data_IF_903175074065
#
_entry.id   IF_903175074065
#
_cell.length_a   1.000
_cell.length_b   1.000
_cell.length_c   1.000
_cell.angle_alpha   90.00
_cell.angle_beta   90.00
_cell.angle_gamma   90.00
#
_symmetry.space_group_name_H-M   'P 1'
#
loop_
_entity.id
_entity.type
_entity.pdbx_description
1 polymer ?
#
# COMPACT_ATOMS: atom_id res chain seq x y z
N UNK A 1 -0.55 -1.57 2.79
CA UNK A 1 -0.43 -0.06 3.49
C UNK A 1 1.25 0.25 3.02
N UNK A 2 2.10 -1.08 3.27
CA UNK A 2 3.15 -0.21 2.06
C UNK A 2 3.19 -0.44 0.88
N UNK A 3 2.83 -0.99 0.12
CA UNK A 3 2.29 -0.72 -1.35
C UNK A 3 2.00 0.94 -1.53
N UNK A 4 1.13 1.17 -1.24
CA UNK A 4 0.87 2.90 -1.49
C UNK A 4 1.92 3.13 -0.68
N UNK A 5 2.59 3.41 0.09
CA UNK A 5 3.68 3.91 0.69
C UNK A 5 4.51 4.20 -0.39
N UNK A 6 5.18 2.92 -0.76
CA UNK A 6 6.01 2.87 -2.23
C UNK A 6 5.63 3.68 -3.49
N UNK A 7 4.55 3.67 -3.80
CA UNK A 7 4.02 4.26 -4.57
C UNK A 7 3.67 5.57 -4.45
N UNK A 8 3.85 6.04 -3.99
CA UNK A 8 3.34 7.77 -2.95
C UNK A 8 4.68 8.33 -3.09
N UNK A 9 5.52 7.86 -2.76
CA UNK A 9 7.28 7.88 -2.61
C UNK A 9 7.70 8.01 -4.16
N UNK A 10 7.37 7.04 -4.85
CA UNK A 10 7.98 6.83 -6.65
C UNK A 10 6.97 8.39 -6.85
N UNK A 11 5.78 8.59 -6.85
CA UNK A 11 5.43 9.42 -7.68
C UNK A 11 5.07 11.13 -6.59
N UNK A 12 6.14 11.04 -5.92
CA UNK A 12 5.63 12.22 -5.09
C UNK A 12 6.83 13.40 -6.03
N UNK A 13 7.67 13.13 -7.15
CA UNK A 13 8.13 14.22 -7.82
C UNK A 13 9.94 14.68 -7.52
N UNK A 14 9.92 14.22 -6.62
CA UNK A 14 11.55 14.67 -5.66
C UNK A 14 12.20 13.70 -6.41
N UNK A 15 13.34 15.19 -6.89
CA UNK A 15 14.15 14.46 -7.16
C UNK A 15 15.52 13.68 -6.66
N UNK A 16 16.41 12.85 -6.99
CA UNK A 16 17.29 11.93 -6.75
C UNK A 16 17.27 11.10 -5.65
N UNK A 17 15.88 10.48 -5.38
CA UNK A 17 15.48 9.69 -3.99
C UNK A 17 15.39 8.07 -4.80
N UNK A 18 15.80 7.37 -3.94
CA UNK A 18 16.35 6.23 -4.09
C UNK A 18 15.26 5.32 -2.86
N UNK A 19 14.14 4.36 -3.68
CA UNK A 19 13.28 3.80 -2.59
C UNK A 19 13.79 2.02 -2.50
N UNK A 20 13.89 1.73 -1.16
CA UNK A 20 14.25 0.15 -0.30
C UNK A 20 13.00 -0.16 0.01
N UNK A 21 12.36 -1.06 -0.81
CA UNK A 21 11.23 -1.59 -0.36
C UNK A 21 11.37 -3.14 0.45
N UNK A 22 11.24 -3.46 1.82
CA UNK A 22 11.99 -4.75 2.17
C UNK A 22 10.36 -5.64 3.24
N UNK A 23 10.34 -6.85 2.50
CA UNK A 23 9.57 -7.53 3.29
C UNK A 23 9.96 -9.23 3.42
N UNK A 24 10.06 -10.02 4.12
CA UNK A 24 10.67 -11.20 4.31
C UNK A 24 9.76 -12.41 3.60
N UNK A 25 8.79 -11.95 3.13
CA UNK A 25 8.07 -12.73 2.23
C UNK A 25 8.45 -12.30 0.53
N UNK A 26 8.97 -13.01 -0.67
CA UNK A 26 9.76 -12.61 -1.73
C UNK A 26 8.48 -12.62 -3.12
N UNK A 27 7.32 -13.46 -2.24
CA UNK A 27 5.91 -13.22 -3.02
C UNK A 27 5.25 -11.95 -3.14
N UNK A 28 5.21 -11.24 -1.92
CA UNK A 28 5.03 -9.94 -1.88
C UNK A 28 5.69 -8.99 -2.67
N UNK A 29 7.38 -9.05 -2.40
CA UNK A 29 8.39 -8.42 -3.03
C UNK A 29 7.85 -8.38 -4.79
N UNK A 30 7.96 -9.50 -5.31
CA UNK A 30 7.70 -9.95 -6.76
C UNK A 30 6.40 -9.12 -7.04
N UNK A 31 5.33 -9.50 -6.34
CA UNK A 31 3.90 -8.59 -6.32
C UNK A 31 3.94 -6.96 -6.14
N UNK A 32 4.61 -6.50 -5.15
CA UNK A 32 5.24 -5.36 -5.49
C UNK A 32 5.95 -4.41 -6.31
N UNK A 33 7.07 -4.85 -6.76
CA UNK A 33 7.80 -4.74 -8.25
C UNK A 33 6.60 -4.81 -9.42
N UNK A 34 5.76 -6.16 -9.74
CA UNK A 34 5.49 -5.96 -11.26
C UNK A 34 4.86 -4.78 -10.97
N UNK A 35 4.07 -3.84 -9.80
CA UNK A 35 3.56 -2.69 -9.78
C UNK A 35 4.05 -1.19 -9.75
N UNK A 36 5.18 -1.44 -8.65
CA UNK A 36 5.75 -0.22 -8.75
C UNK A 36 7.14 0.16 -9.80
N UNK A 37 7.75 -1.29 -9.93
CA UNK A 37 9.06 -0.73 -11.40
C UNK A 37 8.45 0.07 -12.10
N UNK A 38 7.29 -0.04 -12.98
CA UNK A 38 7.12 0.85 -14.32
C UNK A 38 6.44 2.01 -13.99
N UNK A 39 6.05 2.60 -12.67
CA UNK A 39 6.12 3.90 -12.06
C UNK A 39 7.52 4.14 -11.26
N UNK A 40 8.23 3.60 -11.13
CA UNK A 40 9.82 4.22 -11.02
C UNK A 40 10.54 3.96 -12.21
N UNK A 41 10.19 3.53 -13.13
CA UNK A 41 10.64 3.90 -14.43
C UNK A 41 10.54 5.34 -15.04
N UNK A 42 8.77 5.77 -14.84
CA UNK A 42 8.80 7.12 -15.52
C UNK A 42 8.40 7.97 -15.07
N UNK A 43 8.98 7.63 -13.80
CA UNK A 43 9.35 8.79 -12.99
C UNK A 43 10.59 9.69 -12.52
N UNK A 44 11.52 8.23 -13.62
CA UNK A 44 12.84 8.15 -12.75
C UNK A 44 13.19 8.14 -11.60
N UNK A 45 12.64 7.31 -10.69
CA UNK A 45 13.16 7.05 -9.26
C UNK A 45 13.64 5.52 -9.32
N UNK A 46 15.31 5.70 -8.60
CA UNK A 46 15.78 4.14 -7.98
C UNK A 46 14.53 3.53 -7.43
N UNK A 47 14.47 2.21 -7.22
CA UNK A 47 13.28 1.24 -6.76
C UNK A 47 14.08 -0.10 -6.63
N UNK A 48 14.45 -0.18 -5.42
CA UNK A 48 14.89 -2.09 -5.78
C UNK A 48 13.96 -2.69 -4.15
N UNK A 49 13.75 -3.80 -4.33
CA UNK A 49 13.11 -4.62 -3.40
C UNK A 49 14.17 -5.63 -2.91
N UNK A 50 13.86 -5.79 -1.52
CA UNK A 50 14.81 -6.67 -0.58
C UNK A 50 14.10 -7.60 0.04
N UNK A 51 14.73 -8.72 0.78
CA UNK A 51 14.39 -9.58 1.97
C UNK A 51 15.33 -9.17 2.92
N UNK A 52 15.07 -8.85 4.05
CA UNK A 52 16.69 -8.26 5.03
C UNK A 52 17.05 -9.39 5.54
N UNK A 53 16.88 -10.45 5.42
CA UNK A 53 17.75 -11.73 5.69
C UNK A 53 18.52 -12.63 4.63
N UNK A 54 17.91 -12.21 3.56
CA UNK A 54 18.93 -12.80 2.25
C UNK A 54 19.91 -11.21 1.72
N UNK A 55 19.48 -10.59 1.49
CA UNK A 55 20.04 -9.32 0.76
C UNK A 55 19.50 -7.73 1.14
N UNK A 56 19.97 -7.62 2.38
CA UNK A 56 19.90 -6.75 3.12
C UNK A 56 20.17 -5.29 2.15
N UNK A 57 20.23 -3.79 2.35
CA UNK A 57 20.70 -2.86 1.37
C UNK A 57 22.19 -2.42 2.40
N UNK A 58 22.84 -2.26 1.88
CA UNK A 58 24.15 -1.86 2.14
C UNK A 58 24.25 -0.60 2.63
N UNK A 59 23.64 0.40 1.88
CA UNK A 59 23.24 1.65 2.20
C UNK A 59 22.78 2.38 3.01
N UNK A 60 22.93 3.56 4.25
CA UNK A 60 22.37 3.61 5.44
C UNK A 60 21.09 4.36 4.42
N UNK A 61 19.94 4.00 5.19
CA UNK A 61 18.87 4.73 5.02
C UNK A 61 18.38 6.47 5.64
N UNK A 62 18.25 7.36 4.87
CA UNK A 62 18.04 8.63 5.85
C UNK A 62 16.66 8.80 6.36
N UNK A 63 16.00 8.13 5.57
CA UNK A 63 14.27 8.31 5.82
C UNK A 63 13.84 6.56 6.18
N UNK A 64 13.31 6.16 6.95
CA UNK A 64 12.96 4.67 7.25
C UNK A 64 11.17 4.61 7.58
N UNK A 65 10.72 3.95 6.86
CA UNK A 65 9.04 3.67 7.30
C UNK A 65 8.90 2.70 7.96
N UNK A 66 8.49 1.94 9.15
CA UNK A 66 8.17 0.94 9.49
C UNK A 66 6.49 0.77 9.50
N UNK A 67 6.03 -0.49 7.63
CA UNK A 67 5.15 -0.45 7.54
C UNK A 67 4.04 -1.98 8.59
N UNK A 68 5.22 -3.01 9.17
CA UNK A 68 4.85 -3.95 10.02
C UNK A 68 4.98 -3.33 11.77
N UNK A 69 3.96 -3.98 12.80
CA UNK A 69 3.42 -3.48 14.23
C UNK A 69 4.98 -4.36 15.15
N UNK A 70 6.45 -4.48 14.07
CA UNK A 70 7.09 -5.35 15.30
C UNK A 70 8.40 -5.03 15.36
N UNK A 71 8.55 -4.73 17.17
CA UNK A 71 9.44 -4.30 17.83
C UNK A 71 10.55 -3.85 17.40
N UNK A 72 10.73 -5.50 16.88
CA UNK A 72 12.09 -5.51 16.38
C UNK A 72 12.81 -4.97 14.95
N UNK A 73 11.96 -4.03 14.24
CA UNK A 73 12.32 -3.56 13.38
C UNK A 73 12.53 -2.06 13.62
N UNK A 74 11.62 -1.53 14.45
CA UNK A 74 12.32 -0.23 15.34
C UNK A 74 14.03 -0.21 16.24
N UNK A 75 14.20 -1.46 16.51
CA UNK A 75 14.99 -1.59 17.08
C UNK A 75 16.27 -1.90 15.60
N UNK A 76 15.77 -2.52 14.59
CA UNK A 76 16.66 -2.83 13.87
C UNK A 76 17.19 -1.46 12.90
N UNK A 77 16.18 -0.26 12.84
CA UNK A 77 16.16 1.07 12.03
C UNK A 77 17.14 1.88 12.85
N UNK A 78 17.17 1.37 13.78
CA UNK A 78 18.52 2.35 14.41
C UNK A 78 19.84 2.08 14.14
N UNK A 79 20.16 1.01 13.97
CA UNK A 79 21.25 -0.04 13.38
C UNK A 79 21.32 0.83 11.89
N UNK A 80 20.33 0.77 10.86
CA UNK A 80 20.51 0.44 9.56
C UNK A 80 20.14 2.03 8.98
N UNK A 81 19.84 3.28 9.91
CA UNK A 81 19.64 4.57 9.99
C UNK A 81 21.09 4.82 9.73
N UNK A 82 20.73 6.25 8.75
CA UNK A 82 21.84 7.08 8.73
C UNK A 82 22.10 8.14 9.61
N UNK A 83 23.13 9.29 9.87
CA UNK A 83 23.60 10.01 10.91
C UNK A 83 22.33 11.25 10.24
N UNK A 84 21.35 11.50 11.29
CA UNK A 84 20.13 12.84 11.19
C UNK A 84 18.82 12.01 10.77
N UNK A 85 19.02 10.68 10.11
CA UNK A 85 17.73 10.08 10.03
C UNK A 85 16.71 10.02 10.51
N UNK A 86 15.13 10.28 10.14
CA UNK A 86 14.08 10.12 10.72
C UNK A 86 13.62 8.58 10.42
N UNK A 87 13.05 8.41 11.47
CA UNK A 87 12.26 6.85 11.42
C UNK A 87 11.18 6.70 11.75
N UNK A 88 10.29 7.00 11.32
CA UNK A 88 8.44 6.26 11.14
C UNK A 88 8.08 5.31 11.33
N UNK A 89 7.25 5.35 12.92
CA UNK A 89 6.71 4.34 12.88
C UNK A 89 5.14 3.89 12.58
N UNK A 90 5.05 3.90 11.25
CA UNK A 90 4.21 3.80 11.01
C UNK A 90 2.69 3.17 11.24
N UNK A 91 3.23 1.70 11.71
CA UNK A 91 1.71 0.55 11.51
C UNK A 91 1.53 0.62 13.22
N UNK A 92 2.16 1.42 13.78
CA UNK A 92 1.63 1.84 15.08
C UNK A 92 2.01 0.74 15.81
N UNK A 93 2.92 0.65 17.46
CA UNK A 93 2.85 -0.86 18.21
C UNK A 93 1.83 -0.32 19.07
N UNK A 94 1.11 -1.89 19.55
CA UNK A 94 0.12 -1.74 21.07
C UNK A 94 1.09 -0.89 22.27
N UNK A 95 0.19 -0.38 22.84
CA UNK A 95 0.79 0.69 23.79
C UNK A 95 1.51 0.01 25.13
N UNK A 96 1.21 -1.22 25.42
CA UNK A 96 1.78 -2.38 26.32
C UNK A 96 2.84 -3.15 26.13
N UNK A 97 3.17 -2.95 24.44
CA UNK A 97 4.72 -3.13 23.87
C UNK A 97 5.62 -2.66 24.21
N UNK A 98 6.57 -3.52 24.94
CA UNK A 98 8.11 -2.62 24.90
C UNK A 98 8.93 -2.59 23.61
N UNK A 99 10.36 -1.91 23.47
CA UNK A 99 10.60 -2.16 22.08
C UNK A 99 12.35 -1.92 22.80
N UNK A 100 12.90 -2.91 23.10
CA UNK A 100 14.56 -2.36 23.18
C UNK A 100 15.09 -1.45 22.31
N UNK A 101 15.87 -0.71 22.06
CA UNK A 101 16.39 0.77 21.62
C UNK A 101 17.67 0.92 22.04
N UNK A 102 18.53 0.50 21.19
CA UNK A 102 20.25 0.94 21.49
C UNK A 102 20.02 2.88 21.66
N UNK A 103 19.91 3.12 22.52
CA UNK A 103 19.99 4.80 22.61
C UNK A 103 20.59 5.85 22.41
N UNK A 104 22.46 4.51 22.79
CA UNK A 104 23.47 5.80 22.43
C UNK A 104 23.96 5.67 20.74
N UNK A 105 23.46 4.82 20.11
CA UNK A 105 23.45 4.71 19.09
C UNK A 105 22.55 5.75 18.02
N UNK A 106 21.27 5.82 19.17
CA UNK A 106 20.33 6.99 18.27
C UNK A 106 20.61 8.28 18.50
N UNK A 107 21.59 8.40 19.99
CA UNK A 107 21.78 9.79 20.11
C UNK A 107 22.64 10.56 19.09
N UNK A 108 23.80 9.20 19.65
CA UNK A 108 25.20 9.43 18.46
C UNK A 108 24.94 9.61 16.95
N UNK A 109 23.92 9.21 16.26
CA UNK A 109 23.92 9.17 15.00
C UNK A 109 22.31 10.74 14.69
N UNK A 110 21.99 11.29 16.00
CA UNK A 110 20.84 12.01 16.16
C UNK A 110 19.77 11.77 15.35
N UNK A 111 19.40 10.80 15.39
CA UNK A 111 18.22 10.44 14.97
C UNK A 111 16.62 10.63 15.27
N UNK A 112 15.54 10.56 14.52
CA UNK A 112 14.30 11.15 15.29
C UNK A 112 12.87 10.25 14.76
N UNK A 113 12.43 9.69 16.10
CA UNK A 113 11.00 8.76 15.61
C UNK A 113 9.91 9.81 15.59
N UNK A 114 8.91 9.37 14.52
CA UNK A 114 7.45 9.62 14.68
C UNK A 114 6.68 8.91 14.44
N UNK A 115 5.44 9.29 14.77
CA UNK A 115 4.19 8.22 14.30
C UNK A 115 3.28 9.45 14.09
N UNK A 116 2.57 9.28 13.46
CA UNK A 116 1.30 9.85 12.61
C UNK A 116 -0.28 9.37 13.17
N UNK A 117 -0.91 9.92 14.19
CA UNK A 117 -2.32 8.88 14.59
C UNK A 117 -2.91 8.70 13.19
N UNK A 118 -3.32 10.51 12.57
CA UNK A 118 -4.11 9.92 11.45
C UNK A 118 -4.08 11.49 10.32
N UNK A 119 -5.08 11.47 9.28
CA UNK A 119 -4.54 12.49 8.59
C UNK A 119 -5.69 13.33 8.95
N UNK A 120 -5.39 14.99 9.06
CA UNK A 120 -6.29 15.74 8.46
C UNK A 120 -7.10 16.06 7.35
N UNK A 121 -7.87 16.88 7.52
CA UNK A 121 -8.70 17.59 6.08
C UNK A 121 -7.71 17.76 4.94
N UNK A 122 -6.75 18.49 5.16
CA UNK A 122 -6.29 19.28 4.42
C UNK A 122 -5.13 17.99 3.33
N UNK A 123 -4.70 16.98 4.60
CA UNK A 123 -3.77 15.60 3.85
C UNK A 123 -4.81 15.12 3.14
N UNK A 124 -6.18 14.87 3.34
CA UNK A 124 -7.57 14.44 2.03
C UNK A 124 -7.43 15.33 1.22
N UNK A 125 -7.50 16.55 0.78
CA UNK A 125 -7.77 17.52 -0.08
C UNK A 125 -6.20 17.46 -1.01
N UNK A 126 -4.96 16.97 -0.51
CA UNK A 126 -3.73 17.03 -0.96
C UNK A 126 -3.47 15.86 -2.17
N UNK A 127 -4.21 14.35 -1.16
CA UNK A 127 -4.48 13.13 -1.87
C UNK A 127 -5.70 13.21 -3.11
N UNK A 128 -6.43 13.94 -2.62
CA UNK A 128 -7.56 13.78 -4.18
C UNK A 128 -7.12 14.89 -4.74
N UNK A 129 -6.39 15.95 -5.39
CA UNK A 129 -5.90 16.43 -5.81
C UNK A 129 -4.68 15.86 -6.75
N UNK A 130 -4.18 15.02 -6.30
CA UNK A 130 -3.32 14.25 -6.64
C UNK A 130 -3.69 12.87 -7.45
N UNK A 131 -4.98 12.54 -7.58
CA UNK A 131 -5.85 11.56 -7.84
C UNK A 131 -6.25 11.96 -9.19
N UNK A 132 -6.81 13.46 -9.26
CA UNK A 132 -7.49 14.14 -9.94
C UNK A 132 -6.85 15.06 -11.54
N UNK A 133 -5.42 14.88 -10.69
CA UNK A 133 -4.17 15.24 -11.66
C UNK A 133 -3.36 13.89 -12.47
N UNK A 134 -3.89 12.84 -11.68
CA UNK A 134 -3.52 11.86 -12.84
C UNK A 134 -1.69 11.39 -11.99
N UNK A 135 -1.46 12.41 -10.72
CA UNK A 135 -0.27 11.93 -10.08
C UNK A 135 -0.03 10.94 -9.12
N UNK A 136 -1.39 10.66 -9.17
CA UNK A 136 -1.49 9.16 -8.16
C UNK A 136 -2.30 8.55 -8.69
N UNK A 137 -2.19 7.16 -8.81
CA UNK A 137 -3.27 6.56 -9.20
C UNK A 137 -3.65 5.25 -7.47
N UNK A 138 -5.03 5.51 -6.46
CA UNK A 138 -5.15 5.01 -5.76
C UNK A 138 -5.84 3.46 -5.88
N UNK A 139 -6.41 3.46 -7.35
CA UNK A 139 -7.12 1.94 -7.55
C UNK A 139 -5.91 0.83 -7.71
N UNK A 140 -4.85 0.85 -8.29
CA UNK A 140 -3.42 0.34 -8.27
C UNK A 140 -3.49 -0.69 -7.00
N UNK A 141 -3.80 -0.56 -5.70
CA UNK A 141 -3.68 -1.07 -4.31
C UNK A 141 -5.32 -2.40 -3.96
N UNK A 142 -5.99 -1.93 -5.06
CA UNK A 142 -7.38 -2.59 -5.39
C UNK A 142 -6.91 -4.36 -5.25
N UNK A 143 -7.35 -5.28 -4.49
CA UNK A 143 -6.66 -6.72 -4.89
C UNK A 143 -7.67 -7.48 -4.93
N UNK A 144 -9.05 -7.09 -4.34
CA UNK A 144 -10.24 -7.32 -4.12
C UNK A 144 -12.03 -6.55 -4.58
N UNK A 145 -12.87 -6.86 -4.72
CA UNK A 145 -14.35 -6.14 -4.90
C UNK A 145 -15.22 -7.52 -4.41
N UNK A 146 -16.26 -6.89 -3.67
CA UNK A 146 -17.45 -7.54 -2.91
C UNK A 146 -18.52 -6.71 -3.01
N UNK A 147 -19.21 -7.41 -3.06
CA UNK A 147 -20.58 -6.14 -2.67
C UNK A 147 -21.37 -6.31 -1.29
N UNK A 148 -21.94 -6.14 -0.61
CA UNK A 148 -22.44 -6.53 0.57
C UNK A 148 -22.54 -7.03 1.51
N UNK A 149 -22.66 -8.62 0.46
CA UNK A 149 -23.06 -9.87 0.91
C UNK A 149 -21.45 -10.41 1.74
N UNK A 150 -20.44 -9.98 0.71
CA UNK A 150 -19.39 -10.50 0.62
C UNK A 150 -18.43 -9.73 1.86
N UNK A 151 -19.24 -8.61 2.21
CA UNK A 151 -18.43 -8.15 3.22
C UNK A 151 -17.69 -8.98 4.49
N UNK A 152 -18.34 -9.45 5.05
CA UNK A 152 -17.84 -10.67 6.43
C UNK A 152 -16.78 -11.10 5.77
N UNK A 153 -17.03 -11.99 4.93
CA UNK A 153 -15.66 -12.89 4.28
C UNK A 153 -14.25 -11.84 4.20
N UNK A 154 -14.70 -10.24 3.27
CA UNK A 154 -13.78 -9.40 3.00
C UNK A 154 -12.65 -9.20 4.66
N UNK A 155 -13.91 -9.19 5.15
CA UNK A 155 -13.47 -8.84 6.94
C UNK A 155 -12.24 -9.85 7.38
N UNK A 156 -12.88 -11.30 7.06
CA UNK A 156 -12.03 -12.48 7.44
C UNK A 156 -10.94 -12.40 6.84
N UNK A 157 -10.62 -12.15 5.50
CA UNK A 157 -9.92 -12.04 4.19
C UNK A 157 -8.75 -11.49 4.73
N UNK A 158 -8.99 -10.01 5.24
CA UNK A 158 -7.93 -8.78 6.14
C UNK A 158 -7.07 -9.54 7.28
N UNK A 159 -8.16 -10.62 8.56
CA UNK A 159 -7.67 -10.60 9.47
C UNK A 159 -6.98 -11.72 9.68
N UNK A 160 -7.01 -12.46 8.27
CA UNK A 160 -6.03 -13.85 7.99
C UNK A 160 -4.95 -13.56 7.21
N UNK A 161 -4.66 -11.97 6.85
CA UNK A 161 -3.91 -11.94 5.32
C UNK A 161 -3.88 -12.90 4.44
N UNK A 162 -5.33 -13.21 4.04
CA UNK A 162 -5.04 -13.86 2.69
C UNK A 162 -4.84 -13.26 1.56
N UNK A 163 -5.38 -11.64 1.54
CA UNK A 163 -6.16 -10.91 0.33
C UNK A 163 -4.46 -9.75 0.32
N UNK A 164 -3.26 -10.19 -0.20
CA UNK A 164 -2.52 -9.36 -0.23
C UNK A 164 -2.90 -7.51 -0.78
N UNK A 165 -3.33 -6.61 -0.04
CA UNK A 165 -3.76 -5.19 -0.80
C UNK A 165 -5.02 -4.70 -0.14
N UNK A 166 -6.03 -4.12 -1.05
CA UNK A 166 -7.25 -3.52 -0.76
C UNK A 166 -8.39 -4.20 -1.19
N UNK A 167 -9.37 -4.61 -0.37
CA UNK A 167 -10.81 -5.10 -0.46
C UNK A 167 -11.86 -4.00 -0.31
N UNK A 168 -12.38 -3.63 -1.91
CA UNK A 168 -13.74 -2.68 -1.87
C UNK A 168 -15.25 -3.45 -2.22
N UNK A 169 -15.17 -2.56 -0.81
CA UNK A 169 -17.09 -3.38 -0.63
C UNK A 169 -17.94 -2.01 -1.37
N UNK A 170 -18.74 -2.52 -2.58
CA UNK A 170 -19.86 -1.85 -3.38
C UNK A 170 -21.10 -2.00 -3.08
N UNK A 171 -21.60 -1.54 -1.98
CA UNK A 171 -23.02 -1.85 -1.52
C UNK A 171 -24.03 -2.15 -2.50
N UNK A 172 -23.90 -1.29 -3.63
CA UNK A 172 -24.95 -1.35 -4.42
C UNK A 172 -25.06 -2.22 -5.87
N UNK A 173 -23.97 -3.10 -5.56
CA UNK A 173 -23.77 -4.53 -6.48
C UNK A 173 -24.07 -6.11 -5.47
N UNK A 174 -25.12 -6.28 -5.76
CA UNK A 174 -26.21 -7.04 -5.74
C UNK A 174 -25.18 -8.48 -5.72
N UNK A 175 -25.73 -9.29 -5.35
CA UNK A 175 -24.81 -10.86 -5.41
C UNK A 175 -23.47 -10.96 -6.15
N UNK A 176 -22.54 -9.79 -4.89
CA UNK A 176 -21.29 -10.21 -5.72
C UNK A 176 -20.61 -10.52 -4.73
N UNK A 177 -20.15 -11.18 -4.94
CA UNK A 177 -19.26 -12.30 -3.91
C UNK A 177 -18.04 -11.73 -3.74
N UNK A 178 -16.93 -12.00 -2.82
CA UNK A 178 -15.65 -11.67 -2.47
C UNK A 178 -14.80 -12.16 -3.85
N UNK A 179 -14.37 -11.03 -4.53
CA UNK A 179 -13.80 -11.39 -5.89
C UNK A 179 -12.30 -10.82 -5.87
N UNK A 180 -11.36 -12.20 -5.87
CA UNK A 180 -10.18 -11.78 -6.38
C UNK A 180 -9.71 -10.72 -7.35
N UNK A 181 -8.80 -10.39 -7.80
CA UNK A 181 -8.87 -9.89 -9.27
C UNK A 181 -8.17 -10.32 -10.16
N UNK A 182 -6.87 -11.87 -9.56
CA UNK A 182 -6.73 -12.35 -10.24
C UNK A 182 -8.00 -13.87 -10.89
N UNK A 183 -8.88 -13.77 -10.14
CA UNK A 183 -9.79 -14.61 -10.54
C UNK A 183 -10.95 -13.75 -10.94
N UNK A 184 -10.63 -12.87 -11.37
CA UNK A 184 -12.19 -11.92 -11.91
C UNK A 184 -12.76 -12.34 -13.39
N UNK A 185 -11.77 -12.69 -14.00
CA UNK A 185 -11.45 -13.67 -15.51
C UNK A 185 -12.40 -14.50 -15.86
N UNK A 186 -12.11 -15.87 -13.91
CA UNK A 186 -12.88 -16.82 -14.06
C UNK A 186 -14.90 -16.53 -13.61
N UNK A 187 -14.80 -15.28 -13.24
CA UNK A 187 -16.32 -15.19 -12.55
C UNK A 187 -17.35 -13.87 -13.63
N UNK A 188 -16.76 -13.04 -13.71
CA UNK A 188 -17.25 -11.62 -14.47
C UNK A 188 -16.34 -11.58 -15.60
N UNK A 189 -15.63 -12.06 -16.90
CA UNK A 189 -14.91 -11.63 -17.60
C UNK A 189 -15.40 -10.45 -18.50
N UNK A 190 -16.31 -9.74 -18.52
CA UNK A 190 -16.59 -8.66 -18.81
C UNK A 190 -15.75 -7.54 -18.13
N UNK A 191 -15.44 -7.54 -17.13
CA UNK A 191 -15.01 -6.46 -16.00
C UNK A 191 -13.39 -7.31 -15.87
N UNK A 192 -13.45 -8.45 -15.99
CA UNK A 192 -11.48 -8.27 -15.87
C UNK A 192 -10.93 -8.24 -17.25
N UNK A 193 -11.67 -8.19 -18.53
CA UNK A 193 -11.29 -7.84 -19.77
C UNK A 193 -11.10 -6.45 -19.77
N UNK A 194 -11.71 -5.55 -18.71
CA UNK A 194 -11.30 -4.07 -18.67
C UNK A 194 -10.17 -3.36 -17.80
N UNK A 195 -9.64 -4.84 -17.02
CA UNK A 195 -8.03 -4.46 -15.65
C UNK A 195 -7.01 -4.12 -16.82
N UNK A 196 -6.40 -2.82 -16.46
CA UNK A 196 -4.82 -2.54 -16.93
C UNK A 196 -4.28 -3.62 -16.90
N UNK A 197 -3.69 -4.53 -17.40
CA UNK A 197 -2.39 -5.09 -16.31
C UNK A 197 -2.80 -6.13 -15.12
N UNK A 198 -4.14 -6.64 -15.30
CA UNK A 198 -4.47 -7.09 -13.90
C UNK A 198 -4.46 -6.32 -12.82
N UNK A 199 -4.63 -4.66 -13.13
CA UNK A 199 -5.04 -4.07 -12.10
C UNK A 199 -6.29 -3.29 -11.93
N UNK A 200 -7.32 -2.95 -11.33
CA UNK A 200 -8.30 -2.14 -11.07
C UNK A 200 -8.15 -1.02 -11.73
N UNK A 201 -8.96 -0.19 -12.48
CA UNK A 201 -8.85 0.81 -12.73
C UNK A 201 -10.33 1.41 -13.05
N UNK A 202 -10.15 2.74 -13.54
CA UNK A 202 -11.98 3.29 -13.79
C UNK A 202 -12.88 2.58 -14.74
N UNK A 203 -12.35 2.15 -15.50
CA UNK A 203 -13.24 1.22 -16.66
C UNK A 203 -13.72 0.15 -16.48
N UNK A 204 -12.96 -0.92 -15.28
CA UNK A 204 -13.53 -1.89 -14.56
C UNK A 204 -14.85 -1.68 -13.58
N UNK A 205 -14.64 -0.54 -12.89
CA UNK A 205 -15.86 0.02 -12.02
C UNK A 205 -16.57 0.19 -12.60
N UNK A 206 -16.65 1.17 -13.95
CA UNK A 206 -18.18 1.66 -14.41
C UNK A 206 -18.80 0.46 -15.49
N UNK A 207 -17.86 -0.53 -15.42
CA UNK A 207 -18.69 -1.91 -16.16
C UNK A 207 -18.97 -2.72 -14.56
N UNK A 208 -18.79 -2.86 -14.19
CA UNK A 208 -18.91 -3.38 -12.66
C UNK A 208 -20.23 -2.76 -12.03
N UNK A 209 -20.19 -1.69 -12.40
CA UNK A 209 -21.51 -0.68 -11.90
C UNK A 209 -22.58 -0.81 -12.99
N UNK A 210 -22.32 -0.88 -14.29
CA UNK A 210 -23.53 -1.23 -15.44
C UNK A 210 -24.00 -2.14 -15.15
N UNK A 211 -23.36 -3.21 -14.93
CA UNK A 211 -23.51 -4.66 -14.75
C UNK A 211 -24.29 -5.39 -13.05
N UNK A 212 -23.94 -4.89 -12.53
CA UNK A 212 -24.28 -4.93 -11.07
C UNK A 212 -24.98 -4.08 -10.48
N UNK A 213 -24.89 -2.84 -10.54
CA UNK A 213 -25.08 -1.63 -9.85
C UNK A 213 -26.96 -1.24 -10.19
N UNK A 214 -27.44 -1.43 -8.83
CA UNK A 214 -28.66 -1.51 -8.47
C UNK A 214 -29.13 -0.36 -9.49
N UNK A 215 -30.18 -0.25 -10.06
CA UNK A 215 -30.98 1.57 -10.91
C UNK A 215 -31.03 2.22 -9.88
N UNK A 216 -29.89 3.40 -9.44
CA UNK A 216 -30.61 4.59 -8.56
C UNK A 216 -31.96 5.01 -9.76
N UNK A 217 -32.64 4.56 -8.59
CA UNK A 217 -33.99 5.09 -8.64
C UNK A 217 -33.78 6.84 -9.19
N UNK A 218 -34.58 6.95 -9.98
CA UNK A 218 -35.10 8.60 -10.56
C UNK A 218 -36.02 8.50 -9.82
N UNK A 219 -35.76 9.17 -7.99
CA UNK A 219 -36.73 10.05 -7.39
C UNK A 219 -37.49 10.58 -8.37
N UNK A 220 -38.96 10.23 -7.87
CA UNK A 220 -40.09 10.97 -9.34
C UNK A 220 -40.44 12.12 -8.35
#
# INVERSE_FOLDING_TARGET
MGTMHVIRNICQGVKGVTIHAGDLDDQRLESLAKIAQPLADKNNVRFDTYNPTKNPPAEASNYIVLMAPIPKLVAGAVNSAAKGAIINVFAGIAADVICEINLDSYIEKQLYFIGTSGSTLDDMKTVLGKVQSGKLDTNISIAAISGFEGAIEGIRAVENHRIPGKIVVYPICKNLQLTELKDINKVMPEIGDCLADGLWNKEAEDTLLKLKGGKIGKES
#
